data_IF_734791743340
#
_entry.id   IF_734791743340
#
_cell.length_a   1.000
_cell.length_b   1.000
_cell.length_c   1.000
_cell.angle_alpha   90.00
_cell.angle_beta   90.00
_cell.angle_gamma   90.00
#
_symmetry.space_group_name_H-M   'P 1'
#
loop_
_entity.id
_entity.type
_entity.pdbx_description
1 polymer ?
#
# COMPACT_ATOMS: atom_id res chain seq x y z
N UNK A 1 60.23 12.79 -25.89
CA UNK A 1 59.06 13.04 -25.95
C UNK A 1 58.46 12.03 -26.06
N UNK A 2 58.44 10.53 -26.52
CA UNK A 2 57.97 9.10 -26.02
C UNK A 2 57.61 9.12 -25.32
N UNK A 3 57.79 9.28 -24.02
CA UNK A 3 57.82 8.67 -22.23
C UNK A 3 56.38 9.94 -21.57
N UNK A 4 56.23 10.77 -22.54
CA UNK A 4 55.06 11.66 -22.41
C UNK A 4 53.69 10.90 -22.70
N UNK A 5 53.92 10.82 -24.23
CA UNK A 5 52.54 10.05 -24.34
C UNK A 5 52.32 8.42 -24.11
N UNK A 6 53.07 7.89 -23.59
CA UNK A 6 52.39 6.56 -23.17
C UNK A 6 51.88 6.49 -21.72
N UNK A 7 52.27 7.98 -21.11
CA UNK A 7 52.06 8.28 -19.61
C UNK A 7 50.18 8.75 -20.09
N UNK A 8 49.98 9.45 -20.95
CA UNK A 8 48.88 9.88 -21.80
C UNK A 8 47.76 8.88 -22.02
N UNK A 9 48.00 7.78 -22.76
CA UNK A 9 47.43 6.70 -23.28
C UNK A 9 47.28 5.64 -22.08
N UNK A 10 48.01 5.58 -21.24
CA UNK A 10 47.73 4.60 -20.04
C UNK A 10 46.42 5.59 -19.08
N UNK A 11 46.93 6.60 -18.72
CA UNK A 11 45.60 7.52 -18.63
C UNK A 11 44.31 7.49 -19.09
N UNK A 12 44.39 7.65 -20.01
CA UNK A 12 42.72 7.26 -20.70
C UNK A 12 42.49 5.98 -20.81
N UNK A 13 43.55 4.91 -21.24
CA UNK A 13 42.42 3.91 -20.95
C UNK A 13 42.32 3.66 -19.48
N UNK A 14 42.57 3.78 -18.79
CA UNK A 14 42.13 3.90 -16.89
C UNK A 14 41.33 4.44 -16.85
N UNK A 15 40.70 5.62 -17.61
CA UNK A 15 39.63 6.44 -17.85
C UNK A 15 38.28 5.26 -18.61
N UNK A 16 38.65 4.93 -19.44
CA UNK A 16 37.40 3.94 -20.10
C UNK A 16 37.22 2.51 -19.61
N UNK A 17 37.85 1.99 -18.12
CA UNK A 17 37.40 0.97 -17.28
C UNK A 17 36.53 0.91 -16.69
N UNK A 18 36.13 2.30 -16.08
CA UNK A 18 35.26 2.93 -15.02
C UNK A 18 33.85 2.89 -15.00
N UNK A 19 33.41 3.50 -16.22
CA UNK A 19 32.15 2.95 -17.00
C UNK A 19 30.88 1.31 -16.92
N UNK A 20 31.10 0.99 -15.35
CA UNK A 20 30.32 0.38 -15.52
C UNK A 20 28.54 0.49 -15.40
N UNK A 21 28.15 0.11 -16.61
CA UNK A 21 26.35 0.63 -16.13
C UNK A 21 25.92 0.43 -15.67
N UNK A 22 25.60 1.35 -14.66
CA UNK A 22 24.79 1.08 -13.50
C UNK A 22 23.56 0.15 -14.15
N UNK A 23 23.52 -0.97 -13.87
CA UNK A 23 22.29 -1.83 -14.02
C UNK A 23 21.35 -1.88 -13.26
N UNK A 24 19.93 -0.57 -13.89
CA UNK A 24 18.95 -0.42 -13.28
C UNK A 24 18.77 -1.88 -13.49
N UNK A 25 18.16 -2.33 -12.00
CA UNK A 25 17.00 -3.75 -11.59
C UNK A 25 15.87 -3.51 -12.40
N UNK A 26 15.55 -4.45 -13.80
CA UNK A 26 14.93 -4.47 -14.27
C UNK A 26 13.46 -5.05 -13.56
N UNK A 27 12.83 -3.79 -13.65
CA UNK A 27 11.55 -3.59 -13.16
C UNK A 27 10.47 -4.42 -13.65
N UNK A 28 10.53 -5.95 -13.46
CA UNK A 28 9.06 -6.91 -13.69
C UNK A 28 7.65 -6.20 -13.84
N UNK A 29 6.72 -6.40 -15.06
CA UNK A 29 5.72 -5.57 -15.50
C UNK A 29 4.89 -6.14 -14.16
N UNK A 30 3.55 -5.26 -13.65
CA UNK A 30 3.03 -6.08 -13.07
C UNK A 30 2.31 -7.47 -13.26
N UNK A 31 1.52 -7.70 -13.44
CA UNK A 31 0.53 -9.07 -13.11
C UNK A 31 -0.47 -8.45 -13.73
N UNK A 32 -1.33 -8.71 -14.80
CA UNK A 32 -2.16 -7.38 -15.81
C UNK A 32 -3.77 -8.57 -14.87
N UNK A 33 -4.38 -7.91 -14.42
CA UNK A 33 -5.78 -8.47 -13.63
C UNK A 33 -7.18 -8.05 -14.63
N UNK A 34 -8.07 -8.66 -14.56
CA UNK A 34 -9.10 -8.27 -15.93
C UNK A 34 -10.08 -8.07 -14.47
N UNK A 35 -9.97 -6.48 -14.01
CA UNK A 35 -10.63 -5.29 -13.26
C UNK A 35 -12.21 -5.25 -13.80
N UNK A 36 -13.44 -5.46 -13.00
CA UNK A 36 -14.25 -4.96 -13.28
C UNK A 36 -14.74 -4.02 -14.05
N UNK A 37 -13.92 -2.56 -13.06
CA UNK A 37 -13.74 -1.62 -13.41
C UNK A 37 -13.58 -0.95 -14.76
N UNK A 38 -12.98 -2.07 -15.30
CA UNK A 38 -11.71 -1.31 -16.15
C UNK A 38 -13.09 -0.98 -17.41
N UNK A 39 -12.56 -0.31 -18.45
CA UNK A 39 -13.20 0.59 -19.63
C UNK A 39 -14.13 1.01 -19.51
N UNK A 40 -14.89 1.37 -20.60
CA UNK A 40 -16.16 2.55 -21.01
C UNK A 40 -17.32 2.18 -19.85
N UNK A 41 -17.45 0.46 -20.02
CA UNK A 41 -18.65 0.23 -19.26
C UNK A 41 -18.43 -0.02 -17.75
N UNK A 42 -17.07 -0.31 -17.14
CA UNK A 42 -16.84 -1.00 -16.06
C UNK A 42 -17.34 -0.16 -14.93
N UNK A 43 -17.63 -1.35 -13.81
CA UNK A 43 -18.15 -0.57 -12.78
C UNK A 43 -17.12 -1.51 -11.61
N UNK A 44 -17.25 -0.79 -10.39
CA UNK A 44 -16.82 -1.58 -9.51
C UNK A 44 -18.02 -2.51 -8.53
N UNK A 45 -17.44 -3.89 -8.90
CA UNK A 45 -18.09 -5.09 -8.20
C UNK A 45 -18.45 -4.44 -6.18
N UNK A 46 -19.53 -4.11 -5.97
CA UNK A 46 -19.80 -3.88 -4.78
C UNK A 46 -19.42 -4.70 -3.44
N UNK A 47 -19.81 -6.48 -3.71
CA UNK A 47 -19.35 -7.20 -2.73
C UNK A 47 -18.29 -7.16 -2.77
N UNK A 48 -16.87 -7.08 -3.86
CA UNK A 48 -15.74 -6.86 -3.83
C UNK A 48 -15.17 -5.63 -2.97
N UNK A 49 -16.00 -4.39 -3.07
CA UNK A 49 -15.65 -3.81 -2.20
C UNK A 49 -15.86 -3.19 -1.33
N UNK A 50 -16.97 -4.32 -0.26
CA UNK A 50 -17.48 -4.64 0.91
C UNK A 50 -16.04 -5.69 1.19
N UNK A 51 -15.94 -6.24 1.08
CA UNK A 51 -14.70 -7.35 1.30
C UNK A 51 -13.50 -6.74 1.49
N UNK A 52 -13.21 -5.35 0.42
CA UNK A 52 -11.53 -5.15 0.78
C UNK A 52 -11.57 -4.16 1.45
N UNK A 53 -13.43 -3.48 2.38
CA UNK A 53 -13.44 -2.52 2.88
C UNK A 53 -12.70 -2.99 4.86
N UNK A 54 -13.35 -4.40 4.66
CA UNK A 54 -12.87 -5.07 5.38
C UNK A 54 -11.53 -5.96 5.67
N UNK A 55 -10.90 -6.19 4.60
CA UNK A 55 -8.98 -6.37 4.69
C UNK A 55 -8.69 -4.94 5.16
N UNK A 56 -9.04 -4.10 4.47
CA UNK A 56 -8.14 -2.82 4.60
C UNK A 56 -8.54 -2.69 6.13
N UNK A 57 -10.03 -2.22 6.95
CA UNK A 57 -10.28 -2.18 8.24
C UNK A 57 -9.15 -3.33 9.45
N UNK A 58 -9.52 -4.47 9.06
CA UNK A 58 -8.48 -5.50 10.10
C UNK A 58 -7.12 -5.66 10.00
N UNK A 59 -6.97 -5.53 8.78
CA UNK A 59 -4.92 -5.80 7.71
C UNK A 59 -4.52 -4.37 8.06
N UNK A 60 -5.01 -3.39 7.04
CA UNK A 60 -3.83 -2.54 6.24
C UNK A 60 -3.82 -0.93 7.09
N UNK A 61 -5.49 -1.11 7.79
CA UNK A 61 -5.40 0.38 8.74
C UNK A 61 -4.56 0.25 10.12
N UNK A 62 -3.71 -0.67 10.59
CA UNK A 62 -2.92 -0.67 11.59
C UNK A 62 -1.51 0.01 11.08
N UNK A 63 -2.06 0.49 9.87
CA UNK A 63 -0.30 0.81 9.41
C UNK A 63 -0.39 1.85 8.11
N UNK A 64 -1.48 1.79 7.79
CA UNK A 64 -1.68 2.82 6.48
C UNK A 64 -3.07 3.56 6.90
N UNK A 65 -3.27 5.25 6.49
CA UNK A 65 -3.85 5.88 6.48
C UNK A 65 -4.86 5.97 5.46
N UNK A 66 -6.31 6.71 5.25
CA UNK A 66 -7.04 6.95 3.87
C UNK A 66 -7.79 7.84 4.30
N UNK A 67 -6.63 9.43 4.69
CA UNK A 67 -6.87 10.46 5.26
C UNK A 67 -8.31 11.76 4.27
N UNK A 68 -8.43 11.42 3.04
CA UNK A 68 -9.18 12.12 1.71
C UNK A 68 -10.53 11.05 2.05
N UNK A 69 -10.89 10.29 2.90
CA UNK A 69 -11.72 9.52 2.72
C UNK A 69 -12.66 9.52 4.60
N UNK A 70 -14.07 10.01 4.09
CA UNK A 70 -15.07 9.44 5.00
C UNK A 70 -15.53 8.54 5.73
N UNK A 71 -16.05 8.13 7.11
CA UNK A 71 -17.04 6.88 6.64
C UNK A 71 -17.99 7.00 5.70
N UNK A 72 -18.72 7.91 5.97
CA UNK A 72 -19.84 8.39 4.52
C UNK A 72 -19.79 7.97 3.53
N UNK A 73 -18.83 7.67 3.19
CA UNK A 73 -18.25 7.51 2.07
C UNK A 73 -18.32 6.02 1.57
N UNK A 74 -18.17 5.31 2.76
CA UNK A 74 -18.76 3.47 2.67
C UNK A 74 -20.37 4.09 2.03
N UNK A 75 -21.06 4.62 2.71
CA UNK A 75 -22.55 4.17 1.88
C UNK A 75 -22.64 4.72 0.78
N UNK A 76 -22.08 5.41 -0.07
CA UNK A 76 -21.96 6.50 -1.52
C UNK A 76 -22.38 5.49 -2.36
N UNK A 77 -23.38 5.96 -3.48
CA UNK A 77 -23.76 4.82 -4.78
C UNK A 77 -22.14 4.89 -5.83
N UNK A 78 -21.67 3.73 -6.24
CA UNK A 78 -20.86 2.68 -7.08
C UNK A 78 -19.20 2.91 -5.78
N UNK A 79 -19.54 3.00 -4.50
CA UNK A 79 -19.04 2.23 -3.52
C UNK A 79 -19.16 1.35 -2.95
N UNK A 80 -18.75 0.65 -2.16
CA UNK A 80 -19.09 -0.23 -1.04
C UNK A 80 -20.90 -0.30 -0.59
N UNK A 81 -21.30 0.64 -1.14
CA UNK A 81 -23.07 0.70 -0.88
C UNK A 81 -23.64 0.46 0.42
N UNK A 82 -22.86 0.29 2.05
CA UNK A 82 -23.31 -0.16 3.11
C UNK A 82 -24.09 1.04 3.38
N UNK A 83 -25.58 0.58 4.10
CA UNK A 83 -26.67 1.13 4.63
C UNK A 83 -26.34 2.56 5.49
N UNK A 84 -26.81 3.28 5.91
CA UNK A 84 -26.85 4.00 6.59
C UNK A 84 -26.40 3.65 7.92
N UNK A 85 -27.06 2.38 8.62
CA UNK A 85 -27.61 2.25 10.09
C UNK A 85 -25.92 1.83 10.00
N UNK A 86 -25.38 0.77 8.55
CA UNK A 86 -23.80 -0.08 8.73
C UNK A 86 -23.12 1.11 9.00
N UNK A 87 -23.27 2.19 8.09
CA UNK A 87 -22.45 3.29 8.04
C UNK A 87 -21.71 3.87 9.68
N UNK A 88 -22.59 3.91 10.49
CA UNK A 88 -22.78 4.78 11.61
C UNK A 88 -22.47 3.55 12.60
N UNK A 89 -22.43 2.31 12.76
CA UNK A 89 -22.57 1.38 13.06
C UNK A 89 -20.17 0.96 13.27
N UNK A 90 -19.91 1.33 11.64
CA UNK A 90 -18.62 1.29 11.26
C UNK A 90 -18.31 2.79 11.86
N UNK A 91 -18.46 3.72 11.75
CA UNK A 91 -18.28 4.71 12.02
C UNK A 91 -18.13 4.74 14.07
N UNK A 92 -18.78 4.30 14.42
CA UNK A 92 -19.11 4.33 15.86
C UNK A 92 -17.71 3.49 16.49
N UNK A 93 -17.85 2.52 15.25
CA UNK A 93 -16.48 1.56 16.02
C UNK A 93 -14.95 1.57 16.65
N UNK A 94 -14.79 3.23 15.73
CA UNK A 94 -13.62 3.82 16.26
C UNK A 94 -13.94 4.91 17.13
N UNK A 95 -12.70 5.07 17.91
CA UNK A 95 -12.20 5.95 19.15
C UNK A 95 -12.10 7.13 18.42
N UNK A 96 -12.37 8.76 18.17
CA UNK A 96 -11.84 9.58 17.42
C UNK A 96 -11.86 11.11 18.98
N UNK A 97 -10.73 11.23 18.89
CA UNK A 97 -10.32 12.55 19.13
C UNK A 97 -11.07 13.64 18.85
N UNK A 98 -11.31 14.44 19.09
CA UNK A 98 -12.50 15.69 19.52
C UNK A 98 -12.13 16.40 20.63
N UNK A 99 -12.33 17.81 20.41
CA UNK A 99 -12.08 18.72 21.41
C UNK A 99 -11.40 20.59 20.57
N UNK A 100 -11.42 21.28 21.78
CA UNK A 100 -11.27 21.39 22.56
C UNK A 100 -12.89 21.56 23.09
N UNK A 101 -13.12 20.83 24.76
CA UNK A 101 -14.31 21.75 24.83
C UNK A 101 -14.60 23.07 25.56
N UNK A 102 -15.35 22.86 26.65
CA UNK A 102 -15.38 24.63 26.98
C UNK A 102 -14.51 24.50 28.05
N UNK A 103 -14.30 23.42 28.47
CA UNK A 103 -12.77 24.00 29.85
C UNK A 103 -11.51 23.66 28.77
N UNK A 104 -11.40 23.43 27.43
CA UNK A 104 -10.01 23.53 26.84
C UNK A 104 -9.67 22.41 26.86
N UNK A 105 -10.23 20.75 27.38
CA UNK A 105 -9.58 19.97 27.32
C UNK A 105 -9.88 18.87 26.30
N UNK A 106 -9.39 18.18 25.26
CA UNK A 106 -9.25 17.19 24.54
C UNK A 106 -10.39 15.45 25.34
N UNK A 107 -11.03 14.93 23.88
CA UNK A 107 -11.51 13.90 24.61
C UNK A 107 -11.86 12.85 23.23
N UNK A 108 -11.86 12.01 23.96
CA UNK A 108 -12.12 10.74 23.07
C UNK A 108 -13.63 10.55 22.60
N UNK A 109 -14.32 10.58 21.67
CA UNK A 109 -15.53 9.86 21.19
C UNK A 109 -16.06 8.93 20.08
N UNK A 110 -16.74 7.82 20.23
CA UNK A 110 -17.19 7.47 18.93
C UNK A 110 -17.27 8.11 17.63
N UNK A 111 -17.05 7.41 16.75
CA UNK A 111 -16.94 7.96 15.09
C UNK A 111 -18.08 8.53 14.94
N UNK A 112 -18.25 9.32 13.76
CA UNK A 112 -19.45 9.83 12.71
C UNK A 112 -19.63 9.44 11.74
N UNK A 113 -20.53 9.47 11.09
CA UNK A 113 -19.80 9.23 9.54
C UNK A 113 -18.93 10.77 8.52
N UNK A 114 -19.42 11.94 9.63
CA UNK A 114 -18.94 12.81 8.92
C UNK A 114 -17.09 13.28 8.94
N UNK A 115 -16.91 11.84 9.95
CA UNK A 115 -15.79 11.98 10.78
C UNK A 115 -14.33 10.74 9.31
N UNK A 116 -13.16 11.66 9.37
CA UNK A 116 -12.43 10.86 8.53
C UNK A 116 -11.92 9.70 8.92
N UNK A 117 -11.09 8.85 8.17
CA UNK A 117 -11.12 7.57 8.64
C UNK A 117 -9.70 7.31 9.47
N UNK A 118 -9.80 7.00 10.71
CA UNK A 118 -9.09 7.50 11.94
C UNK A 118 -7.40 6.55 11.29
N UNK A 119 -6.57 7.57 11.18
CA UNK A 119 -5.11 7.64 11.15
C UNK A 119 -4.49 6.64 12.04
N UNK A 120 -3.53 5.88 12.11
CA UNK A 120 -2.95 4.80 12.74
C UNK A 120 -2.01 5.51 13.70
N UNK A 121 -1.67 6.72 13.07
CA UNK A 121 -0.44 7.18 13.46
C UNK A 121 -0.91 8.76 13.76
N UNK A 122 -0.50 9.71 14.24
CA UNK A 122 -0.63 11.28 14.97
C UNK A 122 -0.01 12.05 13.90
N UNK A 123 1.66 11.63 13.35
CA UNK A 123 1.94 12.59 11.94
C UNK A 123 3.12 11.24 11.70
N UNK A 124 3.78 11.53 10.65
CA UNK A 124 4.89 11.01 9.37
C UNK A 124 6.00 10.22 10.78
N UNK A 125 6.12 11.43 11.34
CA UNK A 125 7.72 10.89 12.12
C UNK A 125 7.21 9.60 12.91
N UNK A 126 6.11 9.21 13.83
CA UNK A 126 5.89 8.36 14.84
C UNK A 126 5.14 7.15 13.76
N UNK A 127 4.60 7.86 12.28
CA UNK A 127 4.71 6.49 11.64
C UNK A 127 6.14 5.18 10.89
N UNK A 128 6.68 6.80 10.59
CA UNK A 128 7.89 6.44 10.47
C UNK A 128 8.96 5.59 11.20
N UNK A 129 8.74 6.11 12.63
CA UNK A 129 9.69 5.60 13.79
C UNK A 129 8.64 3.99 14.12
N UNK A 130 7.64 3.71 13.93
CA UNK A 130 6.99 2.64 14.20
C UNK A 130 7.10 1.38 13.03
N UNK A 131 7.73 1.51 12.41
CA UNK A 131 7.70 1.13 10.77
C UNK A 131 9.37 0.94 10.58
N UNK A 132 10.15 0.98 11.67
CA UNK A 132 11.53 0.55 10.80
C UNK A 132 12.15 1.55 9.93
N UNK A 133 11.71 2.94 9.87
CA UNK A 133 12.43 4.05 9.53
C UNK A 133 11.62 4.04 8.45
N UNK A 134 10.95 3.65 7.68
CA UNK A 134 9.97 3.49 6.64
C UNK A 134 8.56 3.96 6.82
N UNK A 135 8.04 5.04 5.62
CA UNK A 135 6.83 5.40 6.06
C UNK A 135 6.07 5.33 5.41
N UNK A 136 4.80 4.75 5.71
CA UNK A 136 3.81 3.65 4.97
C UNK A 136 2.63 4.70 4.47
N UNK A 137 2.50 4.63 3.32
CA UNK A 137 2.14 5.53 2.69
C UNK A 137 0.42 5.52 2.55
N UNK A 138 -0.22 6.83 2.38
CA UNK A 138 -1.28 7.47 2.44
C UNK A 138 -2.25 5.83 0.99
N UNK A 139 -2.89 5.72 1.92
CA UNK A 139 -3.81 5.09 0.58
C UNK A 139 -4.64 5.23 -0.92
N UNK A 140 -5.67 6.78 0.27
CA UNK A 140 -6.48 7.21 -0.71
C UNK A 140 -6.60 7.75 -1.78
N UNK A 141 -5.14 7.50 -2.50
CA UNK A 141 -4.95 7.80 -3.96
C UNK A 141 -4.37 7.21 -4.91
N UNK A 142 -3.73 5.74 -3.70
CA UNK A 142 -2.36 5.28 -4.32
C UNK A 142 -2.40 4.52 -5.25
N UNK A 143 -3.32 3.75 -6.00
CA UNK A 143 -3.88 3.30 -7.08
C UNK A 143 -3.13 4.47 -8.32
N UNK A 144 -3.92 5.91 -8.06
CA UNK A 144 -3.52 6.72 -9.14
C UNK A 144 -1.94 7.10 -8.78
N UNK A 145 -1.17 6.98 -7.98
CA UNK A 145 -0.51 7.72 -7.77
C UNK A 145 0.92 6.35 -8.05
N UNK A 146 0.70 5.14 -8.41
CA UNK A 146 1.56 4.63 -9.07
C UNK A 146 1.78 3.85 -10.34
N UNK A 147 2.43 3.80 -11.56
CA UNK A 147 2.64 3.05 -12.65
C UNK A 147 2.06 2.05 -12.69
N UNK A 148 0.93 1.79 -13.54
CA UNK A 148 0.47 0.39 -13.58
C UNK A 148 -0.65 0.34 -12.71
N UNK A 149 -1.07 1.40 -11.81
CA UNK A 149 -2.06 0.96 -10.99
C UNK A 149 -2.23 0.22 -10.22
N UNK A 150 -3.88 -0.40 -10.38
CA UNK A 150 -4.96 -1.31 -9.58
C UNK A 150 -4.04 -2.23 -9.90
N UNK A 151 -3.37 -3.01 -11.40
CA UNK A 151 -2.21 -4.13 -11.64
C UNK A 151 -1.09 -4.00 -10.79
N UNK A 152 -0.43 -2.93 -10.47
CA UNK A 152 0.98 -2.88 -9.63
C UNK A 152 0.26 -2.98 -7.94
N UNK A 153 -1.00 -2.18 -7.72
CA UNK A 153 -0.75 -2.63 -6.22
C UNK A 153 -0.86 -3.95 -5.37
N UNK A 154 -2.08 -4.49 -6.70
CA UNK A 154 -2.59 -6.30 -6.57
C UNK A 154 -0.52 -6.73 -6.82
N UNK A 155 -0.19 -6.87 -7.74
CA UNK A 155 1.65 -7.19 -7.99
C UNK A 155 1.81 -7.26 -6.99
N UNK A 156 1.98 -5.95 -5.92
CA UNK A 156 3.37 -5.65 -4.60
C UNK A 156 2.80 -6.74 -3.62
N UNK A 157 0.90 -6.87 -3.44
CA UNK A 157 0.51 -7.77 -2.37
C UNK A 157 0.50 -9.43 -2.53
N UNK A 158 0.86 -9.88 -3.61
CA UNK A 158 1.28 -11.09 -4.18
C UNK A 158 2.97 -11.57 -4.18
N UNK A 159 3.57 -10.55 -4.92
CA UNK A 159 4.66 -10.64 -4.93
C UNK A 159 6.04 -11.09 -4.34
N UNK A 160 5.27 -11.30 -3.03
CA UNK A 160 6.36 -11.49 -1.90
C UNK A 160 7.05 -13.11 -2.25
N UNK A 161 8.36 -13.28 -1.80
CA UNK A 161 8.92 -14.65 -2.16
C UNK A 161 10.46 -14.62 -1.60
N UNK A 162 11.05 -15.72 -1.69
CA UNK A 162 12.08 -15.79 -0.98
C UNK A 162 13.26 -14.84 -1.79
N UNK A 163 13.85 -14.40 -1.31
CA UNK A 163 14.76 -13.56 -2.04
C UNK A 163 15.72 -14.38 -2.95
N UNK A 164 16.84 -14.98 -4.14
CA UNK A 164 17.05 -15.34 -5.27
C UNK A 164 18.77 -16.01 -4.66
N UNK A 165 19.59 -16.77 -4.66
CA UNK A 165 20.77 -17.16 -4.57
C UNK A 165 21.49 -15.98 -4.62
N UNK A 166 22.21 -15.44 -3.16
CA UNK A 166 23.35 -14.33 -3.45
C UNK A 166 22.24 -12.99 -3.13
N UNK A 167 21.75 -13.39 -3.34
CA UNK A 167 20.98 -11.58 -2.59
C UNK A 167 20.35 -11.51 -1.31
N UNK A 168 21.12 -10.63 -0.50
CA UNK A 168 21.17 -10.38 0.81
C UNK A 168 20.20 -8.92 1.53
N UNK A 169 19.52 -9.17 2.08
CA UNK A 169 18.77 -8.13 2.71
C UNK A 169 18.72 -7.90 3.68
N UNK A 170 18.75 -6.67 4.20
CA UNK A 170 18.79 -6.41 5.37
C UNK A 170 18.30 -6.44 7.11
N UNK A 171 17.94 -6.48 7.92
CA UNK A 171 16.74 -6.86 9.00
C UNK A 171 15.37 -5.81 8.91
N UNK A 172 14.53 -6.67 8.63
CA UNK A 172 13.50 -5.97 8.71
C UNK A 172 12.89 -5.18 7.35
N UNK A 173 13.59 -6.08 5.67
CA UNK A 173 13.75 -5.84 4.74
C UNK A 173 13.21 -7.27 3.88
N UNK A 174 12.68 -6.94 3.27
CA UNK A 174 11.67 -8.25 2.23
C UNK A 174 11.95 -8.17 0.59
N UNK A 175 12.16 -9.56 0.37
CA UNK A 175 12.18 -9.06 -1.18
C UNK A 175 10.50 -9.46 -1.46
N UNK A 176 10.48 -8.59 -2.70
CA UNK A 176 9.38 -7.96 -3.07
C UNK A 176 9.65 -8.01 -4.96
N UNK A 177 9.31 -9.33 -5.70
CA UNK A 177 9.99 -9.25 -7.32
C UNK A 177 9.19 -7.86 -7.92
N UNK A 178 7.79 -6.77 -7.61
CA UNK A 178 7.16 -6.42 -8.17
C UNK A 178 7.92 -4.92 -7.25
N UNK A 179 8.44 -4.68 -6.50
CA UNK A 179 8.81 -3.52 -5.92
C UNK A 179 10.41 -3.03 -6.71
N UNK A 180 10.17 -1.49 -6.97
CA UNK A 180 11.54 -1.06 -7.05
C UNK A 180 12.43 -1.67 -6.60
N UNK A 181 13.94 -2.15 -7.10
CA UNK A 181 14.85 -2.58 -6.93
C UNK A 181 14.81 -4.13 -5.90
N UNK A 182 13.51 -4.67 -6.02
CA UNK A 182 12.77 -5.85 -5.13
C UNK A 182 13.45 -5.87 -3.57
N UNK A 183 13.33 -5.04 -2.97
CA UNK A 183 13.23 -4.54 -1.75
C UNK A 183 12.28 -3.95 -1.13
N UNK A 184 11.15 -4.13 -0.32
CA UNK A 184 10.09 -3.62 0.40
C UNK A 184 10.40 -3.83 1.96
N UNK A 185 10.13 -2.45 3.04
CA UNK A 185 10.20 -2.78 4.38
C UNK A 185 8.68 -2.98 4.60
N UNK A 186 7.61 -3.02 3.85
CA UNK A 186 6.32 -3.54 4.58
C UNK A 186 6.49 -4.94 4.74
N UNK A 187 6.33 -6.01 5.61
CA UNK A 187 6.17 -7.36 5.81
C UNK A 187 5.01 -8.13 5.04
N UNK A 188 4.79 -9.25 4.45
CA UNK A 188 4.15 -9.74 4.07
C UNK A 188 2.61 -10.02 5.36
N UNK A 189 2.04 -9.20 4.87
CA UNK A 189 0.84 -9.44 5.91
C UNK A 189 -0.57 -10.00 5.58
N UNK A 190 -0.52 -10.70 4.41
CA UNK A 190 -1.61 -11.42 3.54
C UNK A 190 -1.34 -12.81 3.88
N UNK A 191 -2.39 -13.80 4.35
CA UNK A 191 -2.28 -15.32 4.39
C UNK A 191 -3.34 -15.81 4.32
N UNK A 192 -3.53 -17.30 3.81
CA UNK A 192 -5.17 -17.43 3.70
C UNK A 192 -5.58 -17.84 4.64
N UNK A 193 -7.33 -17.34 4.97
CA UNK A 193 -7.56 -17.43 6.28
C UNK A 193 -7.51 -16.57 6.98
N UNK A 194 -7.25 -15.58 6.92
CA UNK A 194 -6.68 -14.04 7.72
C UNK A 194 -7.85 -13.43 7.71
N UNK A 195 -8.59 -13.54 6.71
CA UNK A 195 -9.88 -12.57 6.97
C UNK A 195 -11.07 -13.25 6.96
N UNK A 196 -11.92 -13.57 7.78
CA UNK A 196 -13.45 -14.07 7.71
C UNK A 196 -14.39 -13.21 7.10
N UNK A 197 -14.97 -13.75 5.76
CA UNK A 197 -15.71 -13.28 5.26
C UNK A 197 -17.16 -13.45 5.85
N UNK A 198 -18.12 -12.70 5.77
CA UNK A 198 -19.23 -12.70 6.07
C UNK A 198 -20.39 -13.23 4.76
N UNK A 199 -19.82 -13.08 3.72
CA UNK A 199 -20.36 -13.72 2.14
C UNK A 199 -20.23 -14.88 2.02
N UNK A 200 -19.11 -15.75 3.02
CA UNK A 200 -18.53 -16.74 2.83
C UNK A 200 -17.69 -17.34 1.47
N UNK A 201 -17.04 -16.14 0.87
CA UNK A 201 -15.98 -16.12 -0.15
C UNK A 201 -14.90 -16.45 0.57
N UNK A 202 -14.12 -17.36 0.27
CA UNK A 202 -12.67 -17.75 0.54
C UNK A 202 -11.63 -16.67 0.34
N UNK A 203 -10.93 -16.75 1.45
CA UNK A 203 -10.13 -15.40 1.92
C UNK A 203 -8.94 -15.99 1.69
N UNK A 204 -8.48 -16.35 0.22
CA UNK A 204 -6.98 -16.32 -0.08
C UNK A 204 -6.16 -15.42 -0.33
N UNK A 205 -4.93 -15.55 -0.23
CA UNK A 205 -3.99 -13.78 -0.49
C UNK A 205 -4.38 -13.44 -1.34
N UNK A 206 -4.71 -14.22 -2.52
CA UNK A 206 -5.42 -13.76 -4.29
C UNK A 206 -6.73 -13.05 -4.15
N UNK A 207 -7.46 -13.82 -3.40
CA UNK A 207 -8.78 -13.18 -3.30
C UNK A 207 -8.76 -11.69 -2.19
N UNK A 208 -8.26 -11.43 -1.03
CA UNK A 208 -8.12 -10.73 -0.80
C UNK A 208 -6.72 -9.32 -1.08
N UNK A 209 -6.06 -9.90 -1.84
CA UNK A 209 -5.36 -8.37 -2.83
C UNK A 209 -6.18 -8.42 -3.56
N UNK A 210 -7.07 -9.02 -4.62
CA UNK A 210 -7.96 -8.78 -5.37
C UNK A 210 -9.03 -7.77 -4.39
N UNK A 211 -9.56 -7.84 -3.82
CA UNK A 211 -10.52 -7.16 -2.88
C UNK A 211 -10.24 -6.09 -2.42
N UNK A 212 -9.22 -6.03 -1.40
CA UNK A 212 -8.80 -4.19 -1.05
C UNK A 212 -7.81 -3.37 -2.26
N UNK A 213 -7.29 -4.36 -3.26
CA UNK A 213 -7.09 -3.62 -4.66
C UNK A 213 -8.32 -2.73 -5.10
N UNK A 214 -9.45 -3.03 -5.16
CA UNK A 214 -10.75 -3.03 -5.91
C UNK A 214 -11.20 -2.23 -4.99
N UNK A 215 -10.87 -1.98 -3.54
CA UNK A 215 -11.82 -0.45 -2.48
C UNK A 215 -10.66 0.69 -2.65
#
# INVERSE_FOLDING_TARGET
MIKSNIKLLVLSFLLLISFRPLQSAEMVDPIKVDWSFKGLTGTFDRASLQRGFQVYKEVCASCHSMQYLSYRNLGEPGGPEFSEQEVKAIAASFEIEDGPDSQGEMFTRPGKPSDKFKSPYPNVQAATAANGGAYPPDMSVLVKARKGGANYIYSVLVGYEDPPPGVTLDDGVYYNKYMAGNKIKMPNNLMDGLVEYADGTESTVDQMAKDVTTF
#
